data_IF_276543536034
#
_entry.id   IF_276543536034
#
_cell.length_a   1.000
_cell.length_b   1.000
_cell.length_c   1.000
_cell.angle_alpha   90.00
_cell.angle_beta   90.00
_cell.angle_gamma   90.00
#
_symmetry.space_group_name_H-M   'P 1'
#
loop_
_entity.id
_entity.type
_entity.pdbx_description
1 polymer ?
#
# COMPACT_ATOMS: atom_id res chain seq x y z
N UNK A 1 7.96 -12.86 6.40
CA UNK A 1 7.66 -11.38 6.19
C UNK A 1 8.35 -10.24 5.82
N UNK A 2 7.99 -9.68 5.25
CA UNK A 2 8.62 -8.79 4.13
C UNK A 2 9.25 -7.52 4.84
N UNK A 3 10.85 -7.60 5.54
CA UNK A 3 11.05 -6.52 6.10
C UNK A 3 11.81 -5.58 4.94
N UNK A 4 10.74 -4.92 4.40
CA UNK A 4 11.19 -3.49 3.31
C UNK A 4 10.92 -2.92 3.63
N UNK A 5 10.08 -1.96 5.43
CA UNK A 5 9.28 -0.88 5.03
C UNK A 5 10.32 0.27 5.97
N UNK A 6 11.90 -0.07 5.79
CA UNK A 6 13.05 0.60 6.86
C UNK A 6 12.65 2.54 6.78
N UNK A 7 12.28 2.94 5.47
CA UNK A 7 11.82 4.63 5.51
C UNK A 7 10.95 4.96 6.56
N UNK A 8 10.17 4.22 6.94
CA UNK A 8 8.70 4.79 7.72
C UNK A 8 9.04 4.66 9.14
N UNK A 9 9.75 4.22 9.67
CA UNK A 9 10.71 3.81 10.87
C UNK A 9 12.05 4.94 11.53
N UNK A 10 12.54 4.85 10.47
CA UNK A 10 14.41 5.76 11.00
C UNK A 10 13.55 7.15 11.74
N UNK A 11 12.71 7.69 11.41
CA UNK A 11 12.28 8.86 12.78
C UNK A 11 12.50 8.78 13.53
N UNK A 12 11.30 7.96 14.26
CA UNK A 12 11.41 7.03 15.38
C UNK A 12 12.50 6.41 15.95
N UNK A 13 13.28 5.31 14.72
CA UNK A 13 14.49 4.73 15.73
C UNK A 13 15.82 5.62 15.97
N UNK A 14 15.67 6.88 14.86
CA UNK A 14 16.35 8.01 15.55
C UNK A 14 16.64 8.39 17.06
N UNK A 15 14.90 9.08 17.20
CA UNK A 15 14.68 9.57 18.48
C UNK A 15 14.58 8.44 19.25
N UNK A 16 14.60 7.28 19.47
CA UNK A 16 14.86 6.15 20.26
C UNK A 16 16.20 5.81 20.19
N UNK A 17 17.60 6.11 19.81
CA UNK A 17 18.81 5.93 19.64
C UNK A 17 19.45 6.61 20.47
N UNK A 18 18.56 8.31 20.83
CA UNK A 18 18.67 9.10 22.07
C UNK A 18 18.19 8.97 23.43
N UNK A 19 16.81 8.79 23.28
CA UNK A 19 16.06 8.29 23.92
C UNK A 19 15.22 7.59 24.73
N UNK A 20 15.52 6.33 24.18
CA UNK A 20 15.35 5.44 24.51
C UNK A 20 13.75 4.38 23.89
N UNK A 21 13.49 2.80 24.06
CA UNK A 21 12.39 2.62 22.84
C UNK A 21 11.11 3.30 23.21
N UNK A 22 10.95 3.51 24.77
CA UNK A 22 9.27 4.06 25.16
C UNK A 22 9.25 5.78 24.24
N UNK A 23 10.25 6.53 24.34
CA UNK A 23 10.06 7.48 23.45
C UNK A 23 9.88 7.38 21.92
N UNK A 24 10.64 6.47 21.38
CA UNK A 24 10.65 5.91 20.24
C UNK A 24 9.47 5.31 19.63
N UNK A 25 8.45 4.83 20.54
CA UNK A 25 6.98 4.19 20.35
C UNK A 25 6.24 5.96 20.56
N UNK A 26 6.63 6.26 21.35
CA UNK A 26 5.77 7.66 21.38
C UNK A 26 5.44 8.69 20.53
N UNK A 27 6.95 8.56 19.94
CA UNK A 27 7.37 9.68 18.65
C UNK A 27 7.03 8.70 17.15
N UNK A 28 7.16 7.87 17.15
CA UNK A 28 5.95 6.53 15.99
C UNK A 28 4.52 7.40 15.90
N UNK A 29 4.10 7.05 17.22
CA UNK A 29 2.25 7.64 17.59
C UNK A 29 2.53 9.11 16.59
N UNK A 30 3.42 10.25 17.26
CA UNK A 30 3.14 10.94 16.68
C UNK A 30 3.63 11.18 15.07
N UNK A 31 4.42 10.90 14.63
CA UNK A 31 4.67 10.71 13.55
C UNK A 31 3.35 10.41 12.50
N UNK A 32 2.63 9.46 12.92
CA UNK A 32 1.69 8.89 12.37
C UNK A 32 0.77 9.27 12.00
N UNK A 33 0.17 10.03 13.33
CA UNK A 33 -0.28 10.75 13.53
C UNK A 33 -0.81 12.10 12.89
N UNK A 34 0.51 12.83 12.72
CA UNK A 34 0.78 13.92 12.01
C UNK A 34 0.46 13.48 10.13
N UNK A 35 1.08 12.74 10.04
CA UNK A 35 0.58 11.97 8.58
C UNK A 35 -0.71 11.50 8.34
N UNK A 36 -1.64 11.26 9.19
CA UNK A 36 -2.90 11.24 8.97
C UNK A 36 -3.91 12.53 8.76
N UNK A 37 -3.17 13.48 9.84
CA UNK A 37 -3.56 14.89 9.39
C UNK A 37 -3.20 15.49 8.22
N UNK A 38 -2.10 15.03 7.75
CA UNK A 38 -1.97 15.78 6.54
C UNK A 38 -2.65 15.11 5.55
N UNK A 39 -3.08 14.00 5.36
CA UNK A 39 -3.76 13.37 4.52
C UNK A 39 -5.02 14.00 4.91
N UNK A 40 -5.45 13.83 5.60
CA UNK A 40 -7.10 14.00 6.11
C UNK A 40 -7.19 15.91 5.65
N UNK A 41 -6.19 16.39 5.69
CA UNK A 41 -6.39 17.94 5.35
C UNK A 41 -6.34 18.24 3.85
N UNK A 42 -5.31 17.77 3.18
CA UNK A 42 -5.15 17.51 1.85
C UNK A 42 -5.82 17.44 1.26
N UNK A 43 -6.92 15.87 1.75
CA UNK A 43 -7.97 15.34 0.88
C UNK A 43 -9.33 16.32 0.87
N UNK A 44 -9.64 17.18 2.08
CA UNK A 44 -10.48 17.80 2.32
C UNK A 44 -10.16 18.86 1.61
N UNK A 45 -9.16 19.75 1.61
CA UNK A 45 -8.94 20.73 0.89
C UNK A 45 -9.17 20.53 -0.82
N UNK A 46 -8.43 19.33 -1.35
CA UNK A 46 -8.27 18.81 -2.88
C UNK A 46 -9.95 18.70 -2.89
N UNK A 47 -10.87 17.86 -2.18
CA UNK A 47 -12.07 17.53 -2.58
C UNK A 47 -12.82 18.72 -2.37
N UNK A 48 -12.48 20.02 -1.37
CA UNK A 48 -13.41 20.84 -1.11
C UNK A 48 -14.52 20.43 -0.37
N UNK A 49 -14.60 20.01 0.57
CA UNK A 49 -15.07 19.70 2.09
C UNK A 49 -14.77 19.75 3.39
N UNK A 50 -15.44 19.64 4.16
CA UNK A 50 -14.82 19.59 5.76
C UNK A 50 -13.76 18.59 6.23
N UNK A 51 -13.03 18.90 7.01
CA UNK A 51 -11.86 17.88 7.50
C UNK A 51 -12.63 16.49 8.01
N UNK A 52 -13.61 16.82 8.58
CA UNK A 52 -14.43 16.14 8.98
C UNK A 52 -15.39 15.04 8.26
N UNK A 53 -15.52 15.64 6.97
CA UNK A 53 -16.18 14.96 6.05
C UNK A 53 -15.01 13.84 5.54
N UNK A 54 -13.76 14.84 4.84
CA UNK A 54 -12.82 14.13 4.38
C UNK A 54 -11.94 12.53 5.03
N UNK A 55 -12.38 12.84 6.52
CA UNK A 55 -11.79 11.90 7.52
C UNK A 55 -12.56 10.89 7.37
N UNK A 56 -14.27 11.07 7.75
CA UNK A 56 -15.10 10.15 7.57
C UNK A 56 -15.12 9.24 6.22
N UNK A 57 -14.76 9.63 5.51
CA UNK A 57 -14.55 9.17 3.92
C UNK A 57 -13.53 7.96 4.11
N UNK A 58 -12.50 8.66 4.61
CA UNK A 58 -11.31 7.91 4.55
C UNK A 58 -11.47 6.59 5.71
N UNK A 59 -11.92 6.81 6.65
CA UNK A 59 -12.08 5.63 7.72
C UNK A 59 -13.17 4.73 6.91
N UNK A 60 -14.36 4.95 6.12
CA UNK A 60 -15.53 4.24 5.45
C UNK A 60 -15.50 4.19 4.74
N UNK A 61 -14.08 4.39 3.57
CA UNK A 61 -14.54 3.99 2.40
C UNK A 61 -13.81 2.42 2.53
N UNK A 62 -14.30 1.35 1.82
CA UNK A 62 -14.15 -0.47 1.70
C UNK A 62 -14.89 -0.99 0.33
N UNK A 63 -14.24 -2.35 0.45
CA UNK A 63 -14.83 -2.82 -0.63
C UNK A 63 -16.14 -3.28 0.03
N UNK A 64 -17.21 -4.47 -0.57
CA UNK A 64 -18.54 -4.63 0.01
C UNK A 64 -18.04 -6.24 0.53
N UNK A 65 -16.93 -6.11 1.08
CA UNK A 65 -16.61 -8.19 1.55
C UNK A 65 -17.56 -8.43 2.42
N UNK A 66 -18.66 -7.57 2.97
CA UNK A 66 -19.38 -8.56 4.24
C UNK A 66 -20.71 -8.64 2.96
N UNK A 67 -20.78 -8.71 1.62
CA UNK A 67 -21.55 -9.22 0.61
C UNK A 67 -20.70 -10.57 0.13
N UNK A 68 -19.31 -10.35 -0.04
CA UNK A 68 -18.58 -11.43 -0.18
C UNK A 68 -18.58 -12.99 0.85
N UNK A 69 -18.33 -12.27 2.25
CA UNK A 69 -18.83 -13.18 2.89
C UNK A 69 -20.26 -13.99 2.91
N UNK A 70 -21.18 -13.17 2.68
CA UNK A 70 -22.32 -13.82 3.07
C UNK A 70 -22.87 -14.56 1.59
N UNK A 71 -22.31 -14.25 0.54
CA UNK A 71 -22.55 -14.89 -0.38
C UNK A 71 -21.53 -16.26 -0.76
N UNK A 72 -20.17 -15.93 -0.39
CA UNK A 72 -19.49 -16.93 -0.89
C UNK A 72 -18.67 -17.55 0.83
N UNK A 73 -19.61 -18.18 1.64
CA UNK A 73 -18.95 -18.55 3.02
C UNK A 73 -18.32 -19.35 2.62
N UNK A 74 -16.82 -19.17 3.39
CA UNK A 74 -16.35 -20.34 3.84
C UNK A 74 -15.66 -20.44 5.71
N UNK A 75 -14.93 -21.28 5.90
CA UNK A 75 -14.47 -21.63 7.38
C UNK A 75 -14.37 -20.24 8.02
N UNK A 76 -13.59 -19.16 7.44
CA UNK A 76 -13.35 -18.06 7.97
C UNK A 76 -13.08 -17.34 6.72
N UNK A 77 -13.43 -15.85 6.95
CA UNK A 77 -14.10 -15.41 7.71
C UNK A 77 -15.53 -15.65 7.42
N UNK A 78 -16.44 -15.35 9.02
CA UNK A 78 -17.35 -15.24 9.28
C UNK A 78 -18.48 -13.90 9.18
N UNK A 79 -19.68 -13.91 9.22
CA UNK A 79 -20.43 -12.21 9.40
C UNK A 79 -20.46 -12.28 10.87
N UNK A 80 -20.41 -13.40 12.09
CA UNK A 80 -20.72 -13.76 13.62
C UNK A 80 -19.94 -14.44 13.65
N UNK A 81 -18.76 -14.37 15.23
CA UNK A 81 -19.27 -13.19 15.62
C UNK A 81 -18.95 -11.99 14.59
N UNK A 82 -18.63 -10.30 15.45
CA UNK A 82 -18.85 -9.17 14.41
C UNK A 82 -17.31 -8.79 14.49
N UNK A 83 -16.27 -9.57 15.04
CA UNK A 83 -14.78 -9.54 14.88
C UNK A 83 -14.49 -10.08 14.27
N UNK A 84 -14.68 -10.60 13.21
CA UNK A 84 -13.87 -11.56 12.21
C UNK A 84 -13.34 -10.36 10.70
N UNK A 85 -12.44 -10.42 10.42
CA UNK A 85 -11.63 -9.52 9.39
C UNK A 85 -12.02 -10.16 8.13
N UNK A 86 -12.72 -9.38 7.46
CA UNK A 86 -13.96 -9.83 6.43
C UNK A 86 -13.14 -10.26 5.02
N UNK A 87 -12.15 -9.60 4.74
CA UNK A 87 -11.34 -8.96 3.99
C UNK A 87 -10.60 -10.18 3.10
N UNK A 88 -10.41 -11.20 3.60
CA UNK A 88 -9.91 -12.41 2.91
C UNK A 88 -10.96 -13.25 2.77
N UNK A 89 -12.16 -13.01 2.54
CA UNK A 89 -13.59 -13.50 1.98
C UNK A 89 -13.41 -14.71 0.67
N UNK A 90 -12.09 -13.91 -0.31
CA UNK A 90 -12.17 -14.60 -1.42
C UNK A 90 -10.21 -14.83 -1.33
N UNK A 91 -10.02 -15.75 -0.45
CA UNK A 91 -8.84 -16.28 -0.30
C UNK A 91 -7.69 -15.66 -0.32
N UNK A 92 -6.97 -15.51 -1.16
CA UNK A 92 -5.75 -15.36 -1.23
C UNK A 92 -5.57 -13.43 -2.26
N UNK A 93 -7.02 -13.08 -3.24
CA UNK A 93 -7.31 -11.84 -3.14
C UNK A 93 -7.91 -11.20 -2.04
N UNK A 94 -7.35 -9.75 -1.95
CA UNK A 94 -7.53 -8.86 -1.10
C UNK A 94 -7.48 -7.56 -1.25
N UNK A 95 -8.33 -6.75 -1.17
CA UNK A 95 -8.09 -5.42 -1.13
C UNK A 95 -8.45 -4.74 -0.56
N UNK A 96 -7.39 -4.34 0.75
CA UNK A 96 -7.46 -3.69 2.04
C UNK A 96 -8.25 -2.57 2.49
N UNK A 97 -9.73 -1.87 3.23
CA UNK A 97 -10.05 -1.23 3.66
C UNK A 97 -8.53 0.07 4.25
N UNK A 98 -9.12 1.57 3.72
CA UNK A 98 -7.89 2.12 4.31
C UNK A 98 -7.85 2.15 5.97
N UNK A 99 -8.99 1.76 6.85
CA UNK A 99 -9.02 0.92 8.04
C UNK A 99 -8.13 0.19 8.61
N UNK A 100 -8.18 -1.13 7.92
CA UNK A 100 -7.22 -1.89 7.28
C UNK A 100 -6.19 -1.62 7.60
N UNK A 101 -5.51 -1.12 6.17
CA UNK A 101 -4.61 -0.27 6.19
C UNK A 101 -4.18 0.22 7.51
N UNK A 102 -4.25 1.00 8.08
CA UNK A 102 -4.01 2.10 9.52
C UNK A 102 -3.72 0.80 10.38
N UNK A 103 -4.44 -0.15 10.63
CA UNK A 103 -4.09 -1.20 11.54
C UNK A 103 -2.84 -1.92 11.65
N UNK A 104 -2.60 -2.26 10.08
CA UNK A 104 -1.81 -3.84 9.56
C UNK A 104 -0.58 -3.04 8.73
N UNK A 105 -1.17 -2.21 8.40
CA UNK A 105 0.83 -1.59 7.42
C UNK A 105 0.25 0.08 7.03
N UNK A 106 0.35 0.49 8.40
CA UNK A 106 0.11 2.05 8.26
C UNK A 106 1.35 3.13 7.95
N UNK A 107 2.63 2.09 7.70
CA UNK A 107 4.30 2.61 8.05
C UNK A 107 4.30 2.73 6.35
N UNK A 108 3.08 2.39 5.46
CA UNK A 108 3.31 1.91 4.44
C UNK A 108 2.15 2.72 3.96
N UNK A 109 1.18 2.67 4.11
CA UNK A 109 0.21 3.38 3.62
C UNK A 109 -0.08 5.12 4.01
N UNK A 110 0.19 5.33 4.98
CA UNK A 110 0.37 6.87 5.56
C UNK A 110 1.16 7.92 4.35
N UNK A 111 2.36 6.93 4.04
CA UNK A 111 3.29 7.99 3.01
C UNK A 111 2.83 7.72 1.84
N UNK A 112 2.57 6.66 1.30
CA UNK A 112 1.77 6.52 0.54
C UNK A 112 0.90 7.70 -0.19
N UNK A 113 -0.36 7.43 0.60
CA UNK A 113 -1.85 8.18 0.50
C UNK A 113 -0.97 9.89 0.10
N UNK A 114 -0.18 10.05 1.17
CA UNK A 114 0.20 11.95 1.12
C UNK A 114 0.84 11.94 -0.14
N UNK A 115 1.62 10.91 -0.65
CA UNK A 115 2.70 11.08 -2.24
C UNK A 115 1.29 10.73 -3.09
N UNK A 116 0.66 10.36 -3.09
CA UNK A 116 -1.00 10.00 -4.02
C UNK A 116 -1.60 11.36 -4.38
N UNK A 117 -2.27 11.93 -2.79
CA UNK A 117 -2.67 13.25 -2.68
C UNK A 117 -2.20 14.21 -3.38
N UNK A 118 -0.68 14.61 -3.19
CA UNK A 118 0.45 15.33 -3.20
C UNK A 118 0.35 15.64 -5.03
N UNK A 119 0.72 14.48 -5.55
CA UNK A 119 0.63 14.49 -6.79
C UNK A 119 -0.61 14.52 -7.89
N UNK A 120 -1.87 14.54 -7.10
CA UNK A 120 -3.56 14.38 -8.08
C UNK A 120 -3.07 16.11 -7.62
N UNK A 121 -3.63 16.53 -6.67
CA UNK A 121 -3.28 18.04 -6.01
C UNK A 121 -2.69 18.72 -7.13
N UNK A 122 -1.32 18.77 -7.18
CA UNK A 122 -0.63 19.48 -7.91
C UNK A 122 -1.32 19.24 -9.39
N UNK A 123 -1.49 18.45 -9.90
CA UNK A 123 -1.70 18.40 -11.67
C UNK A 123 -3.00 18.81 -11.54
N UNK A 124 -3.84 18.64 -10.55
CA UNK A 124 -5.48 19.42 -10.86
C UNK A 124 -4.58 21.23 -10.52
N UNK A 125 -3.86 21.50 -9.55
CA UNK A 125 -3.35 22.84 -9.41
C UNK A 125 -2.89 23.33 -11.11
N UNK A 126 -2.38 22.57 -12.02
CA UNK A 126 -1.39 23.14 -13.26
C UNK A 126 -2.52 22.99 -14.07
N UNK A 127 -3.53 22.31 -14.37
CA UNK A 127 -4.54 22.33 -15.27
C UNK A 127 -5.20 23.85 -14.98
N UNK A 128 -5.94 23.89 -13.89
CA UNK A 128 -6.38 24.63 -13.72
C UNK A 128 -5.97 26.52 -13.90
N UNK A 129 -4.92 26.61 -13.60
CA UNK A 129 -4.05 27.77 -13.83
C UNK A 129 -3.70 27.76 -15.45
N UNK A 130 -3.78 26.52 -16.43
CA UNK A 130 -3.50 26.94 -17.84
C UNK A 130 -4.81 27.13 -18.72
N UNK A 131 -6.21 27.05 -17.67
CA UNK A 131 -7.17 27.46 -18.48
C UNK A 131 -7.94 28.71 -19.30
N UNK A 132 -8.03 28.46 -20.23
CA UNK A 132 -7.91 30.12 -21.16
C UNK A 132 -9.07 31.44 -20.67
N UNK A 133 -9.63 31.03 -19.61
CA UNK A 133 -10.60 31.85 -18.93
C UNK A 133 -9.79 32.77 -17.72
N UNK A 134 -8.70 32.08 -17.62
CA UNK A 134 -7.69 32.66 -16.18
C UNK A 134 -6.57 33.30 -16.79
N UNK A 135 -6.54 32.89 -18.54
CA UNK A 135 -4.77 33.35 -18.71
C UNK A 135 -5.26 34.88 -19.03
N UNK A 136 -6.74 35.81 -18.86
CA UNK A 136 -6.77 36.89 -19.24
C UNK A 136 -6.32 37.82 -18.33
N UNK A 137 -6.38 37.06 -17.08
CA UNK A 137 -6.34 38.51 -15.68
C UNK A 137 -4.25 37.93 -14.69
N UNK A 138 -4.17 37.21 -15.77
CA UNK A 138 -2.52 36.81 -14.91
C UNK A 138 -1.67 37.18 -16.04
N UNK A 139 -1.68 38.86 -16.36
CA UNK A 139 -0.85 39.53 -17.08
C UNK A 139 0.60 39.86 -16.07
N UNK A 140 1.41 38.99 -15.86
CA UNK A 140 2.43 38.86 -14.89
C UNK A 140 2.83 38.29 -13.75
N UNK A 141 2.10 37.08 -13.54
CA UNK A 141 2.49 36.09 -12.69
C UNK A 141 3.22 34.48 -13.91
N UNK A 142 4.41 34.25 -13.58
CA UNK A 142 5.33 33.62 -13.81
C UNK A 142 4.64 32.36 -14.46
N UNK A 143 4.23 31.52 -15.46
CA UNK A 143 3.62 30.84 -15.69
C UNK A 143 4.32 29.50 -15.07
N UNK A 144 3.59 28.81 -14.04
CA UNK A 144 4.18 28.00 -12.99
C UNK A 144 4.24 26.69 -14.10
N UNK A 145 5.31 26.23 -14.60
CA UNK A 145 5.09 25.16 -15.59
C UNK A 145 5.36 23.73 -15.05
N UNK A 146 4.89 22.69 -15.28
CA UNK A 146 4.66 21.86 -14.50
C UNK A 146 6.58 20.87 -14.40
N UNK A 147 7.04 21.11 -13.09
CA UNK A 147 8.47 20.62 -12.42
C UNK A 147 8.00 19.14 -12.64
N UNK A 148 8.30 18.19 -13.61
CA UNK A 148 8.58 16.91 -13.40
C UNK A 148 9.51 15.94 -12.90
N UNK A 149 10.64 16.94 -12.41
CA UNK A 149 11.48 17.00 -11.57
C UNK A 149 11.14 16.22 -9.93
N UNK A 150 10.38 16.93 -9.53
CA UNK A 150 9.34 16.92 -8.42
C UNK A 150 8.46 15.80 -8.09
N UNK A 151 7.45 15.03 -9.40
CA UNK A 151 6.54 14.04 -9.66
C UNK A 151 7.77 12.88 -9.52
N UNK A 152 8.70 12.84 -9.86
CA UNK A 152 9.70 11.99 -9.89
C UNK A 152 10.35 11.63 -8.49
N UNK A 153 10.59 13.27 -7.58
CA UNK A 153 11.42 13.11 -6.58
C UNK A 153 10.41 12.26 -5.60
N UNK A 154 8.91 12.50 -5.27
CA UNK A 154 7.10 12.52 -4.96
C UNK A 154 7.48 10.83 -5.30
N UNK A 155 7.62 10.24 -5.95
CA UNK A 155 7.48 8.76 -6.66
C UNK A 155 9.13 7.99 -6.17
N UNK A 156 9.91 8.71 -5.85
CA UNK A 156 11.28 8.09 -5.10
C UNK A 156 11.09 7.95 -4.11
N UNK A 157 10.40 9.16 -3.45
CA UNK A 157 10.23 9.07 -2.21
C UNK A 157 9.13 7.77 -1.74
N UNK A 158 7.97 7.70 -2.25
CA UNK A 158 7.04 6.85 -2.67
C UNK A 158 7.36 5.19 -1.93
N UNK A 159 8.63 5.23 -3.52
CA UNK A 159 9.49 3.75 -2.98
C UNK A 159 10.05 3.82 -2.17
N UNK A 160 10.58 4.61 -1.98
CA UNK A 160 11.83 4.15 -0.08
C UNK A 160 10.37 3.78 0.82
N UNK A 161 9.63 4.36 0.60
CA UNK A 161 8.49 4.33 2.34
C UNK A 161 7.76 2.86 1.61
N UNK A 162 7.58 2.74 0.43
CA UNK A 162 6.33 2.00 0.09
C UNK A 162 6.03 1.16 -1.09
N UNK A 163 7.55 0.23 -1.92
CA UNK A 163 8.00 0.07 -2.82
C UNK A 163 6.30 -0.45 -3.54
N UNK A 164 5.99 -0.78 -2.99
CA UNK A 164 4.84 -2.19 -3.81
C UNK A 164 3.78 -0.65 -4.25
N UNK A 165 3.23 -0.12 -3.18
CA UNK A 165 2.42 1.14 -3.80
C UNK A 165 2.99 1.89 -4.63
N UNK A 166 4.46 2.02 -4.89
CA UNK A 166 5.09 3.27 -6.11
C UNK A 166 5.26 2.69 -7.27
N UNK A 167 4.99 1.16 -6.99
CA UNK A 167 4.63 0.42 -7.88
C UNK A 167 3.46 0.69 -8.88
N UNK A 168 2.48 0.98 -7.65
CA UNK A 168 0.39 0.86 -8.63
C UNK A 168 0.46 2.36 -8.67
N UNK A 169 1.32 3.30 -8.19
CA UNK A 169 1.38 4.78 -8.03
C UNK A 169 1.72 5.26 -9.86
N UNK A 170 2.99 4.21 -9.77
CA UNK A 170 3.45 4.66 -11.02
C UNK A 170 2.57 4.98 -12.82
N UNK A 171 1.52 4.15 -12.90
CA UNK A 171 1.09 4.33 -14.53
C UNK A 171 -0.06 6.08 -14.26
N UNK A 172 -0.41 6.09 -12.97
CA UNK A 172 -0.43 7.49 -12.95
C UNK A 172 0.48 8.65 -13.05
N UNK A 173 1.45 8.48 -12.39
CA UNK A 173 2.39 9.80 -12.95
C UNK A 173 3.16 9.57 -13.95
N UNK A 174 2.88 8.42 -14.60
CA UNK A 174 2.87 8.56 -16.14
C UNK A 174 2.48 9.49 -17.43
N UNK A 175 0.96 9.47 -16.83
CA UNK A 175 -0.03 9.67 -17.24
C UNK A 175 -0.18 11.54 -17.37
N UNK A 176 0.92 11.64 -16.05
CA UNK A 176 0.65 13.27 -15.74
C UNK A 176 2.14 13.47 -16.29
N UNK A 177 3.08 13.03 -16.60
CA UNK A 177 4.17 13.46 -17.43
C UNK A 177 4.09 13.74 -18.99
N UNK A 178 3.24 12.90 -19.66
CA UNK A 178 3.34 12.82 -20.55
C UNK A 178 1.24 13.40 -21.42
N UNK A 179 0.70 13.63 -20.08
CA UNK A 179 -0.74 14.64 -20.89
C UNK A 179 -0.67 15.56 -21.51
N UNK A 180 0.50 16.17 -21.63
CA UNK A 180 0.26 17.47 -22.31
C UNK A 180 2.06 18.42 -23.44
N UNK A 181 2.31 16.91 -23.65
CA UNK A 181 3.69 17.39 -24.04
C UNK A 181 4.23 16.20 -25.16
N UNK A 182 5.39 16.78 -25.84
CA UNK A 182 6.40 16.67 -27.36
C UNK A 182 7.77 15.95 -26.11
N UNK A 183 7.79 14.89 -27.04
CA UNK A 183 8.79 14.45 -26.11
C UNK A 183 10.46 15.23 -25.73
N UNK A 184 10.41 16.43 -26.47
CA UNK A 184 11.50 17.14 -26.45
C UNK A 184 11.72 18.20 -25.42
N UNK A 185 10.43 18.47 -24.96
CA UNK A 185 10.21 19.39 -23.51
C UNK A 185 9.75 18.13 -22.30
N UNK A 186 10.07 16.97 -22.26
CA UNK A 186 10.26 16.55 -20.99
C UNK A 186 11.35 16.87 -20.13
N UNK A 187 12.66 17.07 -20.49
CA UNK A 187 14.17 17.34 -20.22
C UNK A 187 14.08 18.61 -20.36
N UNK A 188 13.35 19.51 -20.18
CA UNK A 188 13.46 20.72 -20.54
C UNK A 188 13.36 21.56 -19.16
N UNK A 189 14.14 22.72 -18.46
CA UNK A 189 13.84 23.40 -16.98
C UNK A 189 13.82 21.90 -15.84
N UNK A 190 14.63 20.45 -16.18
CA UNK A 190 14.66 19.64 -15.03
C UNK A 190 15.60 20.51 -13.64
N UNK A 191 15.32 20.59 -12.68
CA UNK A 191 16.48 20.49 -12.08
C UNK A 191 17.28 19.61 -11.45
N UNK A 192 18.37 19.36 -11.77
CA UNK A 192 19.65 18.44 -11.81
C UNK A 192 19.52 17.86 -10.37
N UNK A 193 20.07 18.60 -9.52
CA UNK A 193 19.86 18.04 -8.21
C UNK A 193 19.01 17.48 -7.67
N UNK A 194 17.51 17.73 -8.26
CA UNK A 194 16.75 16.72 -7.57
C UNK A 194 16.88 15.80 -8.53
N UNK A 195 16.67 15.51 -9.64
CA UNK A 195 16.49 14.17 -10.42
C UNK A 195 17.67 13.29 -10.42
N UNK A 196 18.89 14.09 -9.52
CA UNK A 196 20.07 13.13 -9.43
C UNK A 196 19.64 12.92 -7.55
N UNK A 197 18.83 12.81 -6.87
CA UNK A 197 18.72 12.76 -5.59
C UNK A 197 17.87 11.76 -5.53
N UNK A 198 16.45 11.62 -6.66
CA UNK A 198 15.50 10.76 -6.53
C UNK A 198 15.86 9.90 -7.56
N UNK A 199 17.23 9.57 -8.21
CA UNK A 199 17.87 8.45 -8.88
C UNK A 199 18.69 8.04 -7.46
N UNK A 200 19.67 8.37 -7.30
CA UNK A 200 19.91 7.96 -5.84
C UNK A 200 19.27 7.04 -4.64
N UNK A 201 17.76 7.63 -4.42
CA UNK A 201 16.93 7.22 -3.36
C UNK A 201 16.62 5.88 -4.10
N UNK A 202 15.98 6.08 -5.47
CA UNK A 202 15.35 4.73 -5.91
C UNK A 202 16.57 3.66 -6.30
N UNK A 203 17.63 3.80 -6.62
CA UNK A 203 19.10 3.00 -6.76
C UNK A 203 18.82 2.18 -5.02
N UNK A 204 19.24 3.20 -4.67
CA UNK A 204 19.53 2.63 -3.04
C UNK A 204 18.75 1.65 -2.20
N UNK A 205 17.11 1.82 -2.61
CA UNK A 205 15.99 1.19 -2.35
C UNK A 205 15.71 0.25 -3.32
N UNK A 206 16.18 0.39 -3.97
CA UNK A 206 15.70 -0.97 -5.66
C UNK A 206 16.91 -1.95 -5.27
N UNK A 207 17.97 -1.58 -4.44
CA UNK A 207 19.30 -2.70 -4.81
C UNK A 207 19.16 -3.29 -3.34
N UNK A 208 18.36 -2.54 -1.78
CA UNK A 208 18.19 -2.83 -0.74
C UNK A 208 17.05 -3.73 -1.07
N UNK A 209 15.77 -3.43 -2.01
CA UNK A 209 14.95 -4.60 -1.87
C UNK A 209 15.58 -6.06 -2.65
N UNK A 210 16.18 -5.68 -4.03
CA UNK A 210 16.69 -6.70 -4.65
C UNK A 210 17.36 -7.85 -4.02
N UNK A 211 18.13 -7.28 -2.73
CA UNK A 211 19.21 -8.28 -2.07
C UNK A 211 17.84 -9.13 -0.91
N UNK A 212 17.06 -9.05 -1.15
CA UNK A 212 16.34 -9.93 -0.40
C UNK A 212 15.28 -10.95 -1.36
N UNK A 213 15.22 -12.08 -0.88
CA UNK A 213 14.85 -13.03 -1.59
C UNK A 213 13.52 -13.19 -1.70
N UNK A 214 12.29 -13.22 -0.62
CA UNK A 214 11.01 -12.74 -1.15
C UNK A 214 10.50 -11.62 -2.46
N UNK A 215 11.42 -10.73 -2.36
CA UNK A 215 11.31 -10.23 -4.13
C UNK A 215 12.17 -10.73 -5.28
N UNK A 216 12.59 -11.50 -5.13
CA UNK A 216 13.20 -12.42 -6.81
C UNK A 216 11.84 -13.58 -6.69
N UNK A 217 10.86 -14.16 -6.20
CA UNK A 217 10.11 -14.87 -6.76
C UNK A 217 9.02 -13.83 -7.53
N UNK A 218 8.60 -13.97 -8.46
CA UNK A 218 7.71 -13.55 -9.15
C UNK A 218 7.25 -14.25 -10.66
N UNK A 219 5.75 -14.53 -10.29
CA UNK A 219 4.51 -15.42 -10.86
C UNK A 219 3.23 -14.37 -11.14
N UNK A 220 2.98 -15.34 -12.48
CA UNK A 220 1.82 -14.88 -12.50
C UNK A 220 0.89 -16.02 -11.89
N UNK A 221 -0.08 -15.38 -11.29
CA UNK A 221 -1.27 -16.28 -10.82
C UNK A 221 -2.37 -16.43 -11.72
N UNK A 222 -2.53 -18.22 -12.05
CA UNK A 222 -3.81 -18.28 -12.13
C UNK A 222 -5.14 -18.13 -11.37
N UNK A 223 -6.05 -17.12 -11.73
CA UNK A 223 -6.96 -17.41 -10.96
C UNK A 223 -8.20 -17.49 -11.94
N UNK A 224 -9.32 -18.58 -11.33
CA UNK A 224 -10.61 -18.70 -11.88
C UNK A 224 -11.47 -17.22 -12.46
N UNK A 225 -11.43 -17.42 -13.64
CA UNK A 225 -12.29 -16.13 -14.45
C UNK A 225 -13.60 -15.75 -13.23
N UNK A 226 -14.07 -16.68 -13.22
CA UNK A 226 -15.80 -16.76 -11.82
C UNK A 226 -15.08 -15.71 -10.83
N UNK A 227 -14.45 -16.42 -10.24
CA UNK A 227 -13.35 -15.76 -8.64
C UNK A 227 -13.05 -14.63 -8.99
N UNK A 228 -12.11 -14.11 -10.06
CA UNK A 228 -11.72 -12.96 -10.50
C UNK A 228 -12.81 -12.16 -10.62
N UNK A 229 -13.92 -12.16 -11.22
CA UNK A 229 -14.76 -11.32 -11.94
C UNK A 229 -15.67 -10.90 -10.28
N UNK A 230 -16.22 -11.35 -9.79
CA UNK A 230 -16.98 -11.96 -8.79
C UNK A 230 -16.08 -10.66 -7.19
N UNK A 231 -14.80 -10.89 -7.36
CA UNK A 231 -13.87 -10.06 -6.34
C UNK A 231 -13.16 -8.75 -6.96
N UNK A 232 -13.19 -8.69 -8.39
CA UNK A 232 -13.34 -7.42 -8.94
C UNK A 232 -14.28 -6.75 -8.59
N UNK A 233 -16.07 -6.90 -9.00
CA UNK A 233 -16.86 -6.64 -8.84
C UNK A 233 -17.54 -5.90 -6.98
N UNK A 234 -16.98 -6.49 -6.66
CA UNK A 234 -17.40 -6.55 -5.12
C UNK A 234 -16.78 -5.51 -4.02
N UNK A 235 -14.80 -5.53 -4.95
CA UNK A 235 -14.39 -4.71 -3.77
C UNK A 235 -14.14 -3.22 -4.78
N UNK A 236 -14.31 -3.09 -5.44
CA UNK A 236 -14.66 -1.72 -6.13
C UNK A 236 -14.59 -1.71 -7.48
N UNK A 237 -14.89 -2.61 -8.14
CA UNK A 237 -15.49 -2.61 -9.71
C UNK A 237 -16.83 -1.93 -9.86
N UNK A 238 -18.17 -2.54 -8.90
CA UNK A 238 -19.30 -2.12 -8.86
C UNK A 238 -18.99 -0.48 -8.88
N UNK A 239 -18.65 0.22 -8.00
CA UNK A 239 -18.37 1.60 -7.70
C UNK A 239 -17.30 2.32 -8.69
N UNK A 240 -16.74 1.44 -9.03
CA UNK A 240 -15.85 1.94 -10.13
C UNK A 240 -16.98 2.42 -12.08
N UNK A 241 -17.58 1.36 -11.90
CA UNK A 241 -18.07 0.89 -13.30
C UNK A 241 -19.69 2.78 -12.71
N UNK A 242 -20.23 2.46 -11.60
CA UNK A 242 -20.87 3.57 -11.38
C UNK A 242 -20.45 4.96 -11.63
N UNK A 243 -19.50 5.36 -11.47
CA UNK A 243 -18.54 6.27 -11.53
C UNK A 243 -18.31 6.63 -13.34
N UNK A 244 -18.49 5.72 -13.96
CA UNK A 244 -18.39 5.75 -15.57
C UNK A 244 -19.04 7.22 -16.65
N UNK A 245 -20.15 7.15 -15.79
CA UNK A 245 -20.95 8.20 -16.84
C UNK A 245 -20.11 9.71 -16.53
N UNK A 246 -19.95 10.25 -15.32
CA UNK A 246 -19.20 11.43 -15.24
C UNK A 246 -17.92 11.17 -15.31
N UNK A 247 -17.04 9.88 -15.44
CA UNK A 247 -15.51 10.27 -15.19
C UNK A 247 -14.75 9.18 -16.62
N UNK A 248 -15.40 8.37 -17.20
CA UNK A 248 -15.24 7.45 -18.26
C UNK A 248 -13.70 8.53 -19.09
N UNK A 249 -14.01 9.63 -19.31
CA UNK A 249 -13.28 10.53 -20.26
C UNK A 249 -11.47 10.94 -19.51
N UNK A 250 -11.71 10.88 -18.35
CA UNK A 250 -10.49 11.00 -17.21
C UNK A 250 -9.64 9.57 -17.57
N UNK A 251 -8.43 10.14 -18.20
CA UNK A 251 -7.40 8.70 -17.83
C UNK A 251 -7.22 8.06 -16.81
N UNK A 252 -6.89 8.30 -15.69
CA UNK A 252 -7.09 8.32 -14.27
C UNK A 252 -7.68 7.29 -14.32
N UNK A 253 -8.91 7.14 -14.44
CA UNK A 253 -10.37 6.39 -14.43
C UNK A 253 -9.99 5.08 -14.81
N UNK A 254 -9.65 4.86 -16.17
CA UNK A 254 -9.75 4.44 -17.11
C UNK A 254 -8.09 3.64 -16.66
N UNK A 255 -6.81 3.94 -15.93
CA UNK A 255 -5.82 3.31 -15.02
C UNK A 255 -6.34 3.22 -13.74
N UNK A 256 -7.09 3.13 -13.56
CA UNK A 256 -7.75 2.98 -11.75
C UNK A 256 -8.21 1.28 -12.38
N UNK A 257 -9.29 1.09 -13.42
CA UNK A 257 -9.89 0.55 -13.42
C UNK A 257 -9.01 -1.00 -13.67
N UNK A 258 -8.11 0.04 -14.80
CA UNK A 258 -6.93 -1.26 -15.55
C UNK A 258 -5.99 -1.69 -14.33
N UNK A 259 -5.64 -1.38 -13.35
CA UNK A 259 -4.87 -1.70 -12.16
C UNK A 259 -5.99 -2.51 -11.46
N UNK A 260 -6.88 -2.00 -11.16
CA UNK A 260 -7.59 -3.15 -9.98
C UNK A 260 -8.23 -4.24 -10.87
N UNK A 261 -7.84 -4.66 -12.29
CA UNK A 261 -8.14 -5.71 -13.24
C UNK A 261 -6.83 -6.71 -13.12
N UNK A 262 -5.65 -5.78 -13.00
CA UNK A 262 -4.26 -6.39 -13.28
C UNK A 262 -3.76 -7.34 -12.20
N UNK A 263 -3.93 -6.41 -11.50
CA UNK A 263 -3.10 -6.55 -10.02
C UNK A 263 -3.24 -8.12 -9.45
N UNK A 264 -4.32 -8.34 -9.54
CA UNK A 264 -4.68 -9.45 -8.82
C UNK A 264 -3.90 -10.93 -9.47
N UNK A 265 -3.30 -10.62 -10.71
CA UNK A 265 -2.87 -11.60 -11.56
C UNK A 265 -1.57 -11.36 -10.91
N UNK A 266 -0.49 -10.74 -10.67
CA UNK A 266 0.72 -10.88 -10.24
C UNK A 266 0.89 -11.11 -8.76
N UNK A 267 2.19 -11.90 -8.83
CA UNK A 267 2.34 -12.35 -7.65
C UNK A 267 3.71 -12.12 -7.23
N UNK A 268 4.21 -11.89 -6.32
CA UNK A 268 5.81 -11.26 -5.87
C UNK A 268 5.72 -11.63 -4.51
N UNK A 269 6.53 -12.88 -4.01
CA UNK A 269 6.89 -13.73 -2.89
C UNK A 269 5.23 -15.06 -2.96
N UNK A 270 5.80 -15.15 -2.23
CA UNK A 270 5.47 -16.37 -1.56
C UNK A 270 3.38 -15.85 -0.43
N UNK A 271 3.31 -14.81 -0.06
CA UNK A 271 2.06 -14.31 0.49
C UNK A 271 1.31 -13.34 -1.05
N UNK A 272 0.49 -12.76 -0.52
CA UNK A 272 -0.48 -12.11 -0.97
C UNK A 272 -0.46 -10.10 -0.91
N UNK A 273 1.40 -9.94 -0.63
CA UNK A 273 1.38 -8.67 -0.20
C UNK A 273 1.41 -7.73 -1.73
N UNK A 274 2.16 -8.35 -2.81
CA UNK A 274 1.45 -7.69 -4.02
C UNK A 274 0.33 -7.12 -4.64
N UNK A 275 -0.86 -7.72 -3.89
CA UNK A 275 -2.37 -7.90 -4.17
C UNK A 275 -2.61 -6.25 -3.30
N UNK A 276 -2.07 -6.46 -1.86
CA UNK A 276 -2.86 -5.66 -1.38
C UNK A 276 -1.99 -4.60 -1.29
N UNK A 277 -0.58 -4.40 -1.52
CA UNK A 277 0.12 -3.47 -1.84
C UNK A 277 0.16 -2.39 -2.48
N UNK A 278 -0.07 -3.18 -3.61
CA UNK A 278 0.05 -2.46 -5.04
C UNK A 278 -1.76 -2.16 -5.46
N UNK A 279 -2.53 -2.28 -5.18
CA UNK A 279 -3.86 -1.90 -5.05
C UNK A 279 -3.93 -0.94 -4.26
N UNK A 280 -3.40 -0.41 -3.36
CA UNK A 280 -3.62 0.85 -2.66
C UNK A 280 -3.43 2.04 -3.09
N UNK A 281 -2.81 2.11 -4.08
CA UNK A 281 -2.80 3.52 -5.06
C UNK A 281 -4.06 3.76 -5.91
N UNK A 282 -4.37 2.73 -6.82
CA UNK A 282 -5.67 2.60 -7.22
C UNK A 282 -7.25 2.90 -6.35
N UNK A 283 -7.24 2.24 -5.84
CA UNK A 283 -8.04 2.16 -4.44
C UNK A 283 -8.19 3.42 -3.57
N UNK A 284 -7.00 4.02 -3.15
CA UNK A 284 -7.13 5.71 -2.74
C UNK A 284 -7.48 6.64 -3.76
N UNK A 285 -7.10 6.50 -5.27
CA UNK A 285 -7.43 7.39 -5.96
C UNK A 285 -9.27 6.94 -6.45
N UNK A 286 -9.94 5.97 -6.67
CA UNK A 286 -10.88 5.49 -6.33
C UNK A 286 -11.61 6.51 -5.76
N UNK A 287 -11.72 6.11 -4.27
CA UNK A 287 -12.25 6.73 -3.52
C UNK A 287 -11.99 8.66 -3.59
N UNK A 288 -10.59 9.31 -4.08
CA UNK A 288 -10.83 10.21 -4.76
C UNK A 288 -11.46 10.88 -5.77
N UNK A 289 -11.33 9.84 -6.92
CA UNK A 289 -12.70 10.57 -7.55
C UNK A 289 -14.31 9.83 -6.85
N UNK A 290 -14.67 8.93 -6.44
CA UNK A 290 -15.93 8.84 -5.28
C UNK A 290 -16.32 10.02 -4.73
N UNK A 291 -14.99 10.82 -4.01
CA UNK A 291 -15.71 11.76 -3.06
C UNK A 291 -15.67 13.52 -4.31
N UNK A 292 -15.26 13.16 -5.20
CA UNK A 292 -15.60 14.47 -6.29
C UNK A 292 -17.00 14.26 -6.56
N UNK A 293 -17.51 12.99 -7.01
CA UNK A 293 -19.06 12.91 -7.07
C UNK A 293 -19.77 13.02 -6.09
N UNK A 294 -19.67 13.08 -4.90
CA UNK A 294 -20.15 12.72 -3.70
C UNK A 294 -20.14 14.06 -2.94
N UNK A 295 -19.07 15.00 -3.31
CA UNK A 295 -19.37 16.49 -2.51
C UNK A 295 -19.41 17.30 -3.57
N UNK A 296 -19.88 17.33 -4.57
CA UNK A 296 -19.91 18.32 -6.26
C UNK A 296 -21.44 18.46 -5.93
N UNK A 297 -22.15 19.57 -6.12
CA UNK A 297 -23.58 20.02 -5.88
C UNK A 297 -24.92 19.31 -6.90
N UNK A 298 -23.71 19.50 -7.63
CA UNK A 298 -25.01 19.33 -8.96
C UNK A 298 -24.93 17.83 -9.73
N UNK A 299 -24.60 16.96 -9.02
CA UNK A 299 -24.41 15.13 -9.01
C UNK A 299 -26.10 14.82 -8.76
N UNK A 300 -26.61 14.09 -9.84
CA UNK A 300 -27.72 13.82 -9.86
C UNK A 300 -28.11 12.51 -8.70
N UNK A 301 -29.66 12.79 -7.79
CA UNK A 301 -29.58 11.90 -6.73
C UNK A 301 -29.52 10.38 -7.44
N UNK A 302 -30.14 9.79 -8.49
CA UNK A 302 -30.02 8.70 -9.28
C UNK A 302 -28.76 8.43 -9.13
N UNK A 303 -27.49 8.68 -9.37
CA UNK A 303 -26.40 8.20 -9.18
C UNK A 303 -26.34 8.50 -7.96
N UNK A 304 -26.46 9.08 -7.17
CA UNK A 304 -26.00 9.74 -5.61
C UNK A 304 -26.46 8.49 -4.86
N UNK A 305 -27.72 8.22 -4.95
CA UNK A 305 -28.14 7.30 -4.49
C UNK A 305 -27.47 5.38 -4.23
N UNK A 306 -27.31 5.13 -5.33
CA UNK A 306 -26.35 3.69 -5.30
C UNK A 306 -25.27 3.80 -4.68
N UNK A 307 -24.31 5.17 -5.20
CA UNK A 307 -22.93 5.14 -4.27
C UNK A 307 -23.13 5.16 -2.76
N UNK A 308 -24.26 6.19 -2.17
CA UNK A 308 -24.20 6.11 -1.24
C UNK A 308 -24.70 4.37 -0.19
N UNK A 309 -25.67 4.04 -1.24
CA UNK A 309 -25.86 2.11 -0.70
C UNK A 309 -24.37 1.67 -0.74
N UNK A 310 -23.79 1.38 -1.87
CA UNK A 310 -22.53 0.47 -1.88
C UNK A 310 -21.01 1.26 -0.32
N UNK A 311 -21.38 3.05 -0.50
CA UNK A 311 -20.46 3.41 1.29
C UNK A 311 -21.01 2.44 2.33
N UNK A 312 -22.41 2.65 2.63
CA UNK A 312 -22.67 2.12 4.09
C UNK A 312 -22.38 0.78 3.52
N UNK A 313 -22.68 -0.37 2.90
CA UNK A 313 -22.55 -1.48 2.54
C UNK A 313 -21.17 -1.97 3.28
N UNK A 314 -19.89 -1.35 2.00
CA UNK A 314 -18.69 -1.23 2.66
C UNK A 314 -18.49 -0.91 4.02
N UNK A 315 -19.17 0.26 4.38
CA UNK A 315 -18.59 0.68 5.52
C UNK A 315 -18.53 -0.67 6.54
N UNK A 316 -19.25 -1.77 6.70
CA UNK A 316 -18.94 -2.76 7.96
C UNK A 316 -18.03 -3.20 7.64
N UNK A 317 -17.05 -3.41 7.02
CA UNK A 317 -15.76 -3.46 6.66
C UNK A 317 -15.05 -3.03 7.78
N UNK A 318 -14.77 -1.71 7.28
CA UNK A 318 -14.19 -0.71 8.65
C UNK A 318 -14.90 -0.73 10.01
N UNK A 319 -15.65 -1.15 10.04
CA UNK A 319 -16.70 -1.28 11.22
C UNK A 319 -16.23 -2.88 12.07
N UNK A 320 -16.23 -3.53 11.54
CA UNK A 320 -15.80 -5.03 11.78
C UNK A 320 -14.59 -4.51 12.32
N UNK A 321 -13.64 -4.12 11.80
CA UNK A 321 -12.20 -3.76 11.69
C UNK A 321 -11.71 -3.03 13.35
N UNK A 322 -12.43 -1.98 13.31
CA UNK A 322 -12.95 -1.51 14.39
C UNK A 322 -12.97 -2.24 15.66
N UNK A 323 -14.14 -3.14 15.91
CA UNK A 323 -14.80 -3.91 16.44
C UNK A 323 -13.39 -4.99 17.23
N UNK A 324 -13.31 -5.83 16.04
CA UNK A 324 -12.11 -6.63 16.26
C UNK A 324 -10.92 -5.83 17.11
N UNK A 325 -10.84 -4.72 16.91
CA UNK A 325 -9.20 -4.31 17.39
C UNK A 325 -9.96 -3.50 19.26
N UNK A 326 -10.83 -2.73 19.29
CA UNK A 326 -11.41 -2.95 20.23
C UNK A 326 -11.61 -4.31 21.16
N UNK A 327 -12.17 -5.41 20.68
CA UNK A 327 -12.67 -6.51 21.34
C UNK A 327 -11.04 -7.43 21.59
N UNK A 328 -10.27 -7.08 21.04
CA UNK A 328 -8.97 -7.48 21.15
C UNK A 328 -7.86 -7.19 22.55
N UNK A 329 -8.05 -5.56 22.10
CA UNK A 329 -7.41 -4.59 22.98
C UNK A 329 -8.06 -4.96 24.20
N UNK A 330 -9.62 -4.85 24.61
CA UNK A 330 -10.21 -5.36 25.93
C UNK A 330 -9.69 -6.86 26.36
N UNK A 331 -9.85 -8.03 25.73
CA UNK A 331 -9.45 -9.61 25.67
C UNK A 331 -7.83 -9.46 26.48
N UNK A 332 -7.06 -8.68 25.98
CA UNK A 332 -5.79 -8.53 25.96
C UNK A 332 -5.79 -7.46 27.87
N UNK A 333 -6.33 -6.55 28.13
CA UNK A 333 -5.82 -5.89 28.84
C UNK A 333 -6.57 -6.18 29.93
N UNK A 334 -8.54 -6.83 29.74
CA UNK A 334 -8.82 -7.59 31.13
C UNK A 334 -9.41 -8.71 31.40
N UNK A 335 -9.23 -9.44 30.03
CA UNK A 335 -9.65 -10.54 30.77
C UNK A 335 -8.36 -11.75 30.49
N UNK A 336 -7.39 -11.51 30.16
CA UNK A 336 -5.90 -12.33 29.81
C UNK A 336 -5.45 -11.99 31.42
N UNK A 337 -4.80 -13.47 32.25
CA UNK A 337 -3.68 -13.15 33.21
C UNK A 337 -2.41 -12.92 32.28
N UNK A 338 -1.73 -12.65 32.90
CA UNK A 338 -0.18 -12.51 32.70
C UNK A 338 0.26 -13.60 31.95
N UNK A 339 0.23 -15.06 32.66
CA UNK A 339 0.16 -16.21 31.91
C UNK A 339 -0.19 -16.88 30.40
N UNK A 340 -1.66 -15.79 30.73
CA UNK A 340 -2.09 -16.05 28.95
C UNK A 340 -1.72 -14.98 28.10
N UNK A 341 -1.07 -13.70 28.30
CA UNK A 341 -0.43 -12.97 28.02
C UNK A 341 0.76 -13.28 27.19
N UNK A 342 1.76 -13.99 27.84
CA UNK A 342 3.10 -14.31 27.69
C UNK A 342 2.93 -15.65 27.09
N UNK A 343 1.62 -16.41 27.28
CA UNK A 343 1.99 -17.61 25.65
C UNK A 343 1.62 -16.82 24.34
N UNK A 344 2.44 -17.15 23.62
CA UNK A 344 2.78 -16.98 22.22
C UNK A 344 1.37 -17.61 21.17
N UNK A 345 1.01 -16.32 20.59
CA UNK A 345 -0.31 -17.13 19.78
C UNK A 345 0.16 -18.46 18.83
N UNK A 346 1.38 -18.61 18.59
CA UNK A 346 1.80 -19.89 17.96
C UNK A 346 3.04 -20.07 18.76
N UNK A 347 3.29 -21.40 18.91
CA UNK A 347 4.32 -21.76 19.44
C UNK A 347 5.27 -21.22 18.40
N UNK A 348 6.21 -20.32 19.18
CA UNK A 348 7.92 -20.58 18.22
C UNK A 348 8.57 -21.90 17.58
N UNK A 349 8.57 -22.39 16.62
CA UNK A 349 9.88 -23.19 16.12
C UNK A 349 9.98 -24.06 17.15
N UNK A 350 10.00 -24.52 18.17
CA UNK A 350 10.94 -24.95 19.27
C UNK A 350 11.59 -26.22 18.63
N UNK A 351 11.62 -26.75 17.78
CA UNK A 351 12.30 -28.02 17.21
C UNK A 351 13.02 -27.66 16.31
N UNK A 352 14.05 -27.52 15.91
CA UNK A 352 15.46 -27.79 15.16
C UNK A 352 15.90 -28.79 15.59
N UNK A 353 15.70 -29.67 14.62
CA UNK A 353 16.18 -31.57 15.16
C UNK A 353 17.45 -31.52 14.62
N UNK A 354 18.29 -31.39 16.17
CA UNK A 354 19.90 -31.83 16.33
C UNK A 354 20.15 -32.46 15.13
N UNK A 355 21.17 -31.78 14.98
CA UNK A 355 22.16 -32.30 14.02
C UNK A 355 22.26 -33.59 14.52
N UNK A 356 22.72 -34.42 13.07
CA UNK A 356 23.78 -35.85 13.57
C UNK A 356 24.75 -35.26 13.66
N UNK A 357 25.86 -36.62 14.21
CA UNK A 357 26.99 -36.41 14.06
C UNK A 357 27.47 -35.82 12.91
N UNK A 358 27.70 -34.65 13.30
CA UNK A 358 28.27 -34.19 11.88
C UNK A 358 29.78 -33.92 11.02
N UNK A 359 30.72 -35.15 12.08
CA UNK A 359 31.74 -35.16 11.93
C UNK A 359 31.73 -36.56 11.04
N UNK A 360 30.93 -37.19 10.86
CA UNK A 360 30.63 -38.14 9.96
C UNK A 360 30.29 -38.08 8.44
N UNK A 361 29.32 -37.09 8.86
CA UNK A 361 28.66 -36.60 7.37
C UNK A 361 30.30 -36.16 6.27
N UNK A 362 31.13 -35.14 6.47
CA UNK A 362 32.20 -34.87 5.63
C UNK A 362 33.18 -35.37 6.32
N UNK A 363 33.81 -36.59 6.23
CA UNK A 363 35.25 -36.84 6.15
C UNK A 363 36.06 -35.91 5.70
N UNK A 364 37.03 -35.11 6.33
CA UNK A 364 37.74 -34.08 5.13
C UNK A 364 37.78 -32.75 5.25
N UNK A 365 36.60 -32.20 5.40
CA UNK A 365 35.98 -30.59 5.47
C UNK A 365 37.26 -30.13 6.53
N UNK A 366 37.33 -29.11 6.24
CA UNK A 366 37.59 -28.47 7.50
C UNK A 366 36.46 -27.46 8.37
N UNK A 367 35.21 -27.25 7.99
CA UNK A 367 34.30 -26.48 8.53
C UNK A 367 33.27 -27.86 8.64
N UNK A 368 33.06 -28.17 10.09
CA UNK A 368 31.79 -28.20 10.55
C UNK A 368 31.45 -27.59 11.12
N UNK A 369 30.55 -26.35 10.69
CA UNK A 369 30.13 -25.08 11.18
C UNK A 369 28.74 -25.89 12.21
N UNK A 370 29.17 -25.20 13.13
CA UNK A 370 28.28 -26.17 14.72
C UNK A 370 26.85 -25.88 14.61
N UNK A 371 26.24 -24.89 13.56
CA UNK A 371 24.75 -24.52 13.45
C UNK A 371 24.69 -25.43 11.70
N UNK A 372 23.79 -26.16 11.82
CA UNK A 372 22.79 -26.92 10.76
C UNK A 372 21.76 -25.56 10.22
N UNK A 373 22.07 -24.30 10.62
CA UNK A 373 21.06 -23.29 10.26
C UNK A 373 20.38 -23.43 9.03
N UNK A 374 21.00 -23.24 7.61
CA UNK A 374 21.10 -22.93 6.70
C UNK A 374 20.52 -24.34 5.43
N UNK A 375 20.68 -25.32 5.93
CA UNK A 375 21.10 -26.74 5.24
C UNK A 375 19.33 -27.45 4.79
N UNK A 376 18.88 -27.25 6.23
CA UNK A 376 17.67 -27.90 5.96
C UNK A 376 16.47 -26.84 6.97
N UNK A 377 16.69 -25.95 6.35
CA UNK A 377 15.53 -24.99 6.42
C UNK A 377 14.76 -25.01 4.92
N UNK A 378 14.21 -26.10 5.28
CA UNK A 378 13.03 -26.76 3.71
C UNK A 378 11.71 -26.54 4.36
N UNK A 379 11.21 -24.58 3.63
CA UNK A 379 9.99 -24.32 4.49
C UNK A 379 9.58 -22.90 4.06
N UNK A 380 8.31 -22.77 3.56
CA UNK A 380 7.36 -21.57 3.51
C UNK A 380 8.42 -20.03 4.59
N UNK A 381 8.60 -20.38 5.72
CA UNK A 381 9.11 -20.01 6.74
C UNK A 381 10.39 -19.34 6.86
N UNK A 382 11.02 -19.81 5.80
CA UNK A 382 12.82 -20.46 5.87
C UNK A 382 12.83 -19.12 5.27
N UNK A 383 12.24 -19.48 3.70
CA UNK A 383 12.84 -18.53 2.54
C UNK A 383 12.32 -16.80 2.75
N UNK A 384 11.10 -17.17 3.86
CA UNK A 384 10.93 -15.89 4.23
C UNK A 384 11.87 -14.60 5.38
N UNK A 385 12.84 -15.54 5.88
CA UNK A 385 13.64 -14.82 7.12
C UNK A 385 15.38 -14.86 6.17
N UNK A 386 15.69 -16.14 5.43
CA UNK A 386 16.84 -16.16 4.87
C UNK A 386 16.78 -15.57 3.51
N UNK A 387 17.76 -14.89 3.32
CA UNK A 387 17.64 -14.25 1.61
C UNK A 387 19.52 -14.65 0.88
N UNK A 388 19.12 -16.07 0.03
CA UNK A 388 19.31 -16.46 -1.22
C UNK A 388 20.18 -15.20 -1.79
N UNK A 389 20.99 -14.53 -1.26
CA UNK A 389 21.84 -13.71 -1.68
C UNK A 389 22.53 -13.71 -2.95
N UNK A 390 23.19 -14.88 -3.44
CA UNK A 390 23.88 -15.72 -4.63
C UNK A 390 23.21 -15.00 -5.84
N UNK A 391 22.03 -14.65 -5.77
CA UNK A 391 21.12 -14.23 -7.39
C UNK A 391 21.52 -12.66 -7.11
N UNK A 392 21.90 -11.84 -6.04
CA UNK A 392 21.73 -10.57 -5.88
C UNK A 392 22.55 -9.95 -6.49
N UNK A 393 22.68 -8.59 -7.36
CA UNK A 393 23.83 -8.13 -8.42
C UNK A 393 25.20 -7.90 -7.64
N UNK A 394 25.23 -7.81 -5.98
CA UNK A 394 26.37 -7.91 -5.83
C UNK A 394 27.56 -8.97 -5.96
N UNK A 395 26.64 -10.42 -5.69
CA UNK A 395 27.01 -11.70 -5.72
C UNK A 395 27.41 -11.86 -7.32
N UNK A 396 26.69 -11.43 -8.09
CA UNK A 396 26.38 -11.85 -9.66
C UNK A 396 27.46 -10.99 -10.30
N UNK A 397 27.75 -9.78 -10.07
CA UNK A 397 28.66 -9.06 -10.47
C UNK A 397 29.60 -7.98 -10.59
N UNK A 398 29.69 -8.39 -8.50
CA UNK A 398 30.67 -7.07 -8.15
C UNK A 398 32.02 -8.22 -7.40
N UNK A 399 30.99 -8.86 -6.43
CA UNK A 399 32.34 -9.95 -5.77
C UNK A 399 32.89 -11.03 -6.53
N UNK A 400 34.27 -10.22 -6.27
CA UNK A 400 35.11 -11.33 -6.85
C UNK A 400 35.40 -12.83 -6.81
N UNK A 401 35.04 -13.50 -7.76
CA UNK A 401 35.17 -15.19 -7.55
C UNK A 401 36.09 -15.52 -7.24
#
# INVERSE_FOLDING_TARGET
>A
MLVYYVGYWLPAAWMGKFFGWNVANFFLFLWSWLGIILVTLQLGNFLKTSPIKSTLLLIFFSGLDSLGVLFFPQEYPTLLPSITHLEIWSGNLQYSSFTTQLFWVFNQAIPAWLCIITVVARSHEVATKQSPTNMGIASGKVQERPRNDILIFIWSLCFFFAPLVSIGLLPYLLIEIFKNRNLKTLFKDINYPLLLSSAIIFLVSYLYFSSNTAAQDRSLQGIPFKEFIIFFLLEGGILWLLLAPIKWRDPRWIVTGILLILIPFIQIGSGRDFIMRASIAPLFYLMILTGEVIFQKQTSKKLLIPIYLLLIIGALTPLYEINRSIYRTYEYYFVLDESQRDMPATEPATHLTPAGALENEHLNSLAADEILSLQFMEGELAENFIANVRQSLYYQFIARR
#
